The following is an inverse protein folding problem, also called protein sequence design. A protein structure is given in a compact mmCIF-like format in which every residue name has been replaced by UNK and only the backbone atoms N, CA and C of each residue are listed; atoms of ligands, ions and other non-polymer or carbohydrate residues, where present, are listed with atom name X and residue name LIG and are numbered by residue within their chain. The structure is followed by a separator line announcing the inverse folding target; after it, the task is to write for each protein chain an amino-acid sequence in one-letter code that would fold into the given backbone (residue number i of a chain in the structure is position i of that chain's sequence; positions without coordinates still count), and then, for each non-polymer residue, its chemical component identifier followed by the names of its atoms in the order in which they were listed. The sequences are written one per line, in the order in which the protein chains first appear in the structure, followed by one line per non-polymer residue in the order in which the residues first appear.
data_IF_969136531206
#
_entry.id   IF_969136531206
#
_cell.length_a   1.000
_cell.length_b   1.000
_cell.length_c   1.000
_cell.angle_alpha   90.00
_cell.angle_beta   90.00
_cell.angle_gamma   90.00
#
_symmetry.space_group_name_H-M   'P 1'
#
loop_
_entity.id
_entity.type
_entity.pdbx_description
1 polymer ?
#
# COMPACT_ATOMS: atom_id res chain seq x y z
N UNK A 1 -41.58 -13.23 -39.55
CA UNK A 1 -40.60 -13.37 -39.79
C UNK A 1 -39.61 -12.65 -39.00
N UNK A 2 -38.27 -14.01 -38.47
CA UNK A 2 -37.19 -14.25 -37.64
C UNK A 2 -36.33 -12.55 -38.48
N UNK A 3 -35.86 -11.45 -37.86
CA UNK A 3 -35.10 -10.73 -38.69
C UNK A 3 -33.48 -11.32 -37.59
N UNK A 4 -33.11 -11.84 -38.50
CA UNK A 4 -31.47 -12.48 -37.85
C UNK A 4 -30.84 -11.31 -38.17
N UNK A 5 -29.88 -10.81 -37.57
CA UNK A 5 -28.65 -10.65 -36.69
C UNK A 5 -27.62 -11.14 -37.62
N UNK A 6 -26.67 -9.90 -38.51
CA UNK A 6 -25.93 -9.58 -39.74
C UNK A 6 -24.72 -9.85 -39.21
N UNK A 7 -23.75 -10.77 -39.48
CA UNK A 7 -22.46 -10.90 -39.47
C UNK A 7 -21.32 -9.98 -39.54
N UNK A 8 -21.86 -9.29 -40.33
CA UNK A 8 -21.34 -7.35 -40.60
C UNK A 8 -21.45 -6.74 -39.13
N UNK A 9 -22.99 -6.98 -38.99
CA UNK A 9 -22.93 -6.30 -37.08
C UNK A 9 -21.81 -6.86 -36.12
N UNK A 10 -21.92 -8.30 -35.99
CA UNK A 10 -21.43 -9.13 -35.37
C UNK A 10 -19.66 -8.85 -35.34
N UNK A 11 -19.24 -8.65 -36.03
CA UNK A 11 -17.93 -8.37 -36.49
C UNK A 11 -17.26 -6.85 -35.94
N UNK A 12 -18.24 -5.76 -36.51
CA UNK A 12 -18.00 -4.52 -36.39
C UNK A 12 -18.04 -4.41 -34.52
N UNK A 13 -19.02 -4.64 -34.00
CA UNK A 13 -19.35 -5.24 -32.43
C UNK A 13 -17.69 -5.47 -31.90
N UNK A 14 -17.48 -6.86 -32.49
CA UNK A 14 -15.96 -7.53 -31.94
C UNK A 14 -14.84 -6.49 -32.02
N UNK A 15 -15.02 -5.66 -33.06
CA UNK A 15 -13.78 -5.06 -33.33
C UNK A 15 -13.96 -3.86 -32.30
N UNK A 16 -14.81 -3.09 -32.51
CA UNK A 16 -14.94 -2.14 -31.43
C UNK A 16 -14.43 -2.57 -29.81
N UNK A 17 -15.20 -3.92 -29.05
CA UNK A 17 -14.82 -4.38 -27.97
C UNK A 17 -13.46 -5.00 -27.93
N UNK A 18 -12.66 -5.37 -28.62
CA UNK A 18 -11.49 -5.49 -28.93
C UNK A 18 -10.53 -4.31 -28.58
N UNK A 19 -10.89 -3.19 -29.47
CA UNK A 19 -10.28 -1.95 -29.38
C UNK A 19 -10.27 -1.26 -27.67
N UNK A 20 -11.55 -1.49 -27.51
CA UNK A 20 -11.71 -0.98 -26.34
C UNK A 20 -10.87 -1.70 -25.07
N UNK A 21 -11.09 -2.88 -24.97
CA UNK A 21 -10.55 -3.65 -23.77
C UNK A 21 -8.78 -4.09 -23.83
N UNK A 22 -8.23 -3.37 -25.15
CA UNK A 22 -6.82 -3.05 -25.08
C UNK A 22 -6.42 -2.00 -24.27
N UNK A 23 -7.20 -0.99 -24.50
CA UNK A 23 -6.90 0.50 -23.82
C UNK A 23 -7.33 0.37 -22.33
N UNK A 24 -8.35 -0.40 -21.68
CA UNK A 24 -8.50 -0.49 -20.49
C UNK A 24 -7.44 -1.13 -19.96
N UNK A 25 -6.95 -2.35 -20.22
CA UNK A 25 -5.93 -2.80 -19.19
C UNK A 25 -5.20 -2.17 -18.49
N UNK A 26 -4.55 -1.18 -19.36
CA UNK A 26 -3.48 -0.19 -18.38
C UNK A 26 -3.51 0.61 -17.56
N UNK A 27 -4.98 1.27 -18.09
CA UNK A 27 -5.81 1.96 -16.65
C UNK A 27 -6.04 1.09 -15.51
N UNK A 28 -6.99 0.08 -15.72
CA UNK A 28 -7.26 -0.90 -14.57
C UNK A 28 -6.43 -1.29 -13.27
N UNK A 29 -5.49 -1.67 -14.04
CA UNK A 29 -4.06 -1.97 -13.12
C UNK A 29 -3.46 -0.68 -12.05
N UNK A 30 -3.13 0.69 -13.11
CA UNK A 30 -2.59 1.49 -11.98
C UNK A 30 -3.73 1.64 -10.80
N UNK A 31 -5.13 1.77 -10.77
CA UNK A 31 -6.27 2.16 -10.28
C UNK A 31 -6.04 0.99 -9.45
N UNK A 32 -5.87 -0.33 -9.45
CA UNK A 32 -5.82 -1.21 -8.25
C UNK A 32 -4.75 -0.80 -7.50
N UNK A 33 -3.37 -0.86 -7.93
CA UNK A 33 -2.42 -0.11 -7.45
C UNK A 33 -2.56 0.49 -6.46
N UNK A 34 -2.83 1.74 -6.75
CA UNK A 34 -3.16 3.37 -5.87
C UNK A 34 -4.18 2.76 -4.97
N UNK A 35 -4.97 2.19 -5.05
CA UNK A 35 -6.26 1.50 -3.87
C UNK A 35 -5.12 0.54 -2.86
N UNK A 36 -4.36 -0.09 -3.23
CA UNK A 36 -3.29 -1.20 -2.77
C UNK A 36 -2.05 -0.17 -2.17
N UNK A 37 -1.96 0.91 -2.61
CA UNK A 37 -0.90 2.04 -1.61
C UNK A 37 -1.60 2.45 -1.06
N UNK A 38 -3.03 3.12 -0.97
CA UNK A 38 -3.87 3.54 -0.12
C UNK A 38 -3.95 2.59 1.21
N UNK A 39 -4.33 1.65 0.76
CA UNK A 39 -4.52 0.62 2.28
C UNK A 39 -2.90 0.23 3.34
N UNK A 40 -1.92 0.41 2.39
CA UNK A 40 -0.76 0.56 3.49
C UNK A 40 -0.45 2.26 4.09
N UNK A 41 -1.25 3.18 3.60
CA UNK A 41 -1.11 4.34 3.94
C UNK A 41 -1.98 4.60 5.13
N UNK A 42 -3.22 3.85 5.10
CA UNK A 42 -3.83 3.45 6.44
C UNK A 42 -3.12 3.11 7.39
N UNK A 43 -2.62 1.85 6.83
CA UNK A 43 -1.63 1.00 8.03
C UNK A 43 -0.69 2.28 8.85
N UNK A 44 0.47 3.43 8.07
CA UNK A 44 1.09 4.37 8.08
C UNK A 44 0.86 4.87 9.12
N UNK A 45 -0.98 5.24 8.48
CA UNK A 45 -1.75 6.30 9.65
C UNK A 45 -1.83 5.69 11.21
N UNK A 46 -1.89 4.36 11.07
CA UNK A 46 -2.38 3.85 12.32
C UNK A 46 -0.85 4.21 13.00
N UNK A 47 0.33 3.32 12.78
CA UNK A 47 1.23 2.89 13.31
C UNK A 47 1.99 4.78 13.82
N UNK A 48 1.69 5.60 12.81
CA UNK A 48 1.84 7.09 13.45
C UNK A 48 1.40 7.35 14.80
N UNK A 49 -0.13 7.15 14.69
CA UNK A 49 -0.96 7.26 15.54
C UNK A 49 -0.27 6.50 17.14
N UNK A 50 0.01 5.49 16.81
CA UNK A 50 0.39 4.25 18.07
C UNK A 50 1.84 5.10 18.48
N UNK A 51 2.63 5.56 17.33
CA UNK A 51 3.74 5.86 17.70
C UNK A 51 3.91 7.25 18.46
N UNK A 52 2.71 8.03 18.13
CA UNK A 52 2.22 9.50 19.20
C UNK A 52 1.48 9.46 20.77
N UNK A 53 0.87 8.44 20.72
CA UNK A 53 1.23 8.08 22.20
C UNK A 53 2.05 7.68 22.44
N UNK A 54 3.23 6.28 22.44
CA UNK A 54 4.38 6.20 23.33
C UNK A 54 5.37 7.43 23.06
N UNK A 55 4.95 8.52 22.19
CA UNK A 55 6.03 9.96 22.56
C UNK A 55 5.07 11.21 23.70
N UNK A 56 3.85 10.69 23.92
CA UNK A 56 2.87 11.35 24.76
C UNK A 56 2.97 10.61 26.20
N UNK A 57 3.48 9.61 26.49
CA UNK A 57 3.93 9.06 27.25
C UNK A 57 5.54 9.23 28.24
N UNK A 58 6.55 8.96 26.77
CA UNK A 58 7.56 9.15 27.40
C UNK A 58 8.63 10.38 26.98
N UNK A 59 7.88 11.33 26.01
CA UNK A 59 8.49 12.69 25.55
C UNK A 59 9.16 12.55 25.03
N UNK A 60 9.72 11.12 24.32
CA UNK A 60 10.72 11.04 22.89
C UNK A 60 9.86 9.32 22.23
N UNK A 61 10.35 9.42 21.68
CA UNK A 61 10.38 8.25 20.62
C UNK A 61 11.69 6.88 20.38
N UNK A 62 12.79 7.37 21.55
CA UNK A 62 13.82 6.38 21.87
C UNK A 62 13.17 5.33 22.56
N UNK A 63 13.22 4.35 21.73
CA UNK A 63 13.10 2.75 22.84
C UNK A 63 12.05 2.25 22.18
N UNK A 64 11.10 3.65 21.50
CA UNK A 64 9.99 2.97 20.48
C UNK A 64 10.19 1.38 19.80
N UNK A 65 9.13 0.33 20.10
CA UNK A 65 9.66 -0.75 19.39
C UNK A 65 8.53 -1.35 18.51
N UNK A 66 8.95 -2.06 17.66
CA UNK A 66 7.98 -2.74 16.39
C UNK A 66 6.55 -3.31 17.31
N UNK A 67 6.74 -3.92 18.61
CA UNK A 67 6.01 -4.41 19.39
C UNK A 67 4.56 -3.63 19.78
N UNK A 68 5.13 -2.22 20.18
CA UNK A 68 4.39 -1.04 20.48
C UNK A 68 3.15 -0.27 19.72
N UNK A 69 4.47 -1.03 18.10
CA UNK A 69 3.99 -0.44 16.83
C UNK A 69 2.42 -1.50 16.49
N UNK A 70 2.56 -2.65 17.04
CA UNK A 70 1.64 -3.78 16.24
C UNK A 70 2.41 -4.67 15.22
N UNK A 71 3.58 -4.45 15.03
CA UNK A 71 4.40 -5.29 13.94
C UNK A 71 5.36 -6.55 14.30
N UNK A 72 4.25 -7.41 13.27
CA UNK A 72 5.00 -8.69 13.81
C UNK A 72 4.79 -9.71 14.94
N UNK A 73 3.93 -8.71 16.06
CA UNK A 73 3.32 -9.52 16.94
C UNK A 73 2.59 -10.53 16.84
N UNK A 74 1.72 -11.07 15.60
CA UNK A 74 1.08 -12.52 15.47
C UNK A 74 0.58 -12.28 13.63
N UNK A 75 0.05 -13.70 14.10
CA UNK A 75 -0.48 -13.68 12.43
C UNK A 75 -1.49 -13.12 12.22
N UNK A 76 -1.87 -12.15 11.55
CA UNK A 76 -2.95 -11.37 10.86
C UNK A 76 -2.84 -9.75 11.26
N UNK A 77 -1.73 -9.14 11.99
CA UNK A 77 -0.98 -8.07 12.15
C UNK A 77 -0.13 -7.84 11.22
N UNK A 78 0.27 -6.35 11.45
CA UNK A 78 0.84 -5.45 10.60
C UNK A 78 1.99 -6.50 10.04
N UNK A 79 2.41 -6.83 8.98
CA UNK A 79 3.85 -7.83 8.64
C UNK A 79 4.84 -6.84 9.09
N UNK A 80 6.33 -7.51 9.60
CA UNK A 80 7.32 -6.49 9.45
C UNK A 80 7.87 -6.83 7.72
N UNK A 81 8.66 -5.79 7.65
CA UNK A 81 9.07 -5.41 6.97
C UNK A 81 10.73 -6.45 6.24
N UNK A 82 10.69 -7.27 5.21
CA UNK A 82 11.06 -8.39 4.64
C UNK A 82 10.27 -9.59 5.07
N UNK A 83 9.33 -9.53 5.86
CA UNK A 83 8.37 -11.12 5.72
C UNK A 83 6.97 -10.29 5.08
N UNK A 84 6.68 -11.06 4.01
CA UNK A 84 5.52 -10.70 3.85
C UNK A 84 4.83 -11.79 4.71
N UNK A 85 2.76 -11.92 4.53
CA UNK A 85 1.77 -12.08 5.06
C UNK A 85 0.79 -12.44 3.53
N UNK A 86 0.15 -13.40 3.90
CA UNK A 86 -0.98 -13.71 2.28
C UNK A 86 -1.93 -13.26 2.52
N UNK A 87 -2.36 -12.07 4.07
CA UNK A 87 -3.16 -11.11 4.23
C UNK A 87 -3.40 -9.57 3.67
N UNK A 88 -1.90 -9.61 3.49
CA UNK A 88 -1.41 -8.00 3.38
C UNK A 88 -0.51 -7.76 1.72
N UNK A 89 -0.69 -6.60 1.22
CA UNK A 89 0.20 -6.06 0.28
C UNK A 89 1.54 -5.83 0.77
N UNK A 90 1.89 -4.72 1.52
CA UNK A 90 3.27 -4.10 2.17
C UNK A 90 3.65 -4.95 3.40
N UNK A 91 5.19 -4.92 3.41
CA UNK A 91 5.54 -5.11 5.12
C UNK A 91 6.09 -3.95 5.10
N UNK A 92 5.60 -3.78 6.89
CA UNK A 92 6.31 -2.25 7.34
C UNK A 92 6.99 -2.34 8.21
N UNK A 93 8.30 -1.22 8.52
CA UNK A 93 8.49 -1.18 9.56
C UNK A 93 9.04 0.11 9.81
N UNK A 94 9.97 0.27 11.00
CA UNK A 94 9.89 2.07 11.90
C UNK A 94 11.19 2.29 11.56
N UNK A 95 11.83 3.40 12.11
CA UNK A 95 12.98 3.87 12.74
C UNK A 95 12.47 4.76 13.10
N UNK A 96 13.29 5.95 14.37
CA UNK A 96 13.04 6.81 15.13
C UNK A 96 13.85 7.20 16.37
N UNK A 97 14.28 8.40 15.60
CA UNK A 97 15.00 8.96 16.69
C UNK A 97 14.81 10.64 17.59
N UNK A 98 15.22 10.08 18.40
CA UNK A 98 14.74 11.83 19.72
C UNK A 98 12.81 11.61 18.89
N UNK A 99 12.36 13.15 18.89
CA UNK A 99 11.42 12.87 18.38
C UNK A 99 11.02 12.89 16.83
N UNK A 100 11.81 12.10 16.06
CA UNK A 100 11.54 12.12 14.87
C UNK A 100 11.27 10.76 14.36
N UNK A 101 9.97 10.00 13.68
CA UNK A 101 9.55 9.13 13.02
C UNK A 101 9.47 8.82 11.66
N UNK A 102 10.00 7.89 11.18
CA UNK A 102 9.89 7.38 9.99
C UNK A 102 9.61 6.04 10.04
N UNK A 103 8.14 6.01 9.36
CA UNK A 103 7.52 4.55 9.14
C UNK A 103 7.51 4.26 7.37
N UNK A 104 7.68 3.02 7.48
CA UNK A 104 7.53 2.76 5.86
C UNK A 104 6.88 1.27 5.65
N UNK A 105 6.64 1.19 4.13
CA UNK A 105 5.93 -0.31 3.92
C UNK A 105 6.55 -0.55 2.40
N UNK A 106 7.25 -1.84 2.32
CA UNK A 106 7.41 -2.58 1.17
C UNK A 106 6.73 -3.28 0.52
N UNK A 107 6.53 -3.05 -1.04
CA UNK A 107 5.49 -3.88 -1.67
C UNK A 107 6.02 -5.49 -1.40
N UNK A 108 5.24 -6.68 -1.56
CA UNK A 108 5.57 -7.86 -0.94
C UNK A 108 5.92 -8.33 -2.66
N UNK A 109 6.58 -9.03 -2.80
CA UNK A 109 7.20 -9.53 -3.84
C UNK A 109 7.14 -11.16 -3.89
N UNK A 110 6.78 -11.68 -2.62
CA UNK A 110 7.00 -13.14 -2.54
C UNK A 110 6.12 -13.41 -1.31
N UNK A 111 5.11 -14.31 -1.22
CA UNK A 111 4.22 -14.99 0.53
C UNK A 111 3.40 -13.78 0.35
N UNK A 112 3.05 -12.55 -0.15
CA UNK A 112 2.11 -11.34 -0.03
C UNK A 112 0.81 -11.79 -0.15
N UNK A 113 -0.24 -10.84 -0.29
CA UNK A 113 -0.89 -11.17 -0.72
C UNK A 113 -1.24 -10.90 -2.30
N UNK A 114 -2.57 -11.89 -3.30
CA UNK A 114 -1.82 -12.30 -4.62
C UNK A 114 -2.65 -11.00 -5.16
N UNK A 115 -2.55 -9.70 -6.76
CA UNK A 115 -1.03 -10.63 -7.12
C UNK A 115 0.00 -9.94 -6.46
N UNK A 116 1.03 -10.34 -6.53
CA UNK A 116 2.66 -9.47 -6.38
C UNK A 116 2.56 -8.70 -6.94
N UNK A 117 3.45 -7.43 -5.91
CA UNK A 117 3.91 -6.20 -6.98
C UNK A 117 5.21 -6.08 -6.82
N UNK A 118 5.89 -4.61 -7.89
CA UNK A 118 7.18 -4.92 -7.90
C UNK A 118 7.52 -4.76 -6.44
N UNK A 119 8.84 -4.90 -6.39
CA UNK A 119 9.83 -5.34 -5.25
C UNK A 119 10.34 -3.74 -4.71
N UNK A 120 9.89 -2.61 -5.93
CA UNK A 120 11.06 -1.49 -5.64
C UNK A 120 9.86 -0.52 -5.04
N UNK A 121 8.22 -0.77 -5.43
CA UNK A 121 7.84 0.13 -4.39
C UNK A 121 7.72 0.52 -3.25
N UNK A 122 7.67 1.38 -2.64
CA UNK A 122 7.61 1.74 -1.11
C UNK A 122 7.19 3.03 -0.85
N UNK A 123 6.19 3.19 0.21
CA UNK A 123 5.70 4.12 0.65
C UNK A 123 6.29 4.57 2.34
N UNK A 124 6.52 5.95 1.96
CA UNK A 124 7.22 6.50 3.70
C UNK A 124 6.19 7.38 4.03
N UNK A 125 6.03 7.21 5.44
CA UNK A 125 5.70 8.36 5.87
C UNK A 125 7.00 9.17 7.14
N UNK A 126 7.06 10.09 6.85
CA UNK A 126 8.48 11.11 7.52
C UNK A 126 7.44 12.23 8.55
N UNK A 127 7.80 11.76 9.59
CA UNK A 127 7.80 13.26 10.58
C UNK A 127 8.71 13.63 10.94
N UNK A 128 9.77 14.64 11.11
CA UNK A 128 11.01 15.32 11.40
C UNK A 128 10.56 15.73 12.90
N UNK A 129 9.39 15.87 13.58
CA UNK A 129 8.93 15.87 14.97
C UNK A 129 7.26 15.42 14.72
N UNK A 130 7.58 14.50 15.26
CA UNK A 130 6.02 13.58 15.49
C UNK A 130 5.10 14.83 16.85
N UNK A 131 5.65 15.72 17.50
CA UNK A 131 4.78 16.37 17.58
C UNK A 131 4.35 17.20 16.94
N UNK A 132 4.94 17.95 15.95
CA UNK A 132 4.47 18.94 15.08
C UNK A 132 3.92 18.44 13.55
N UNK A 133 3.40 18.92 12.96
CA UNK A 133 2.35 18.82 11.48
C UNK A 133 3.47 19.44 10.35
N UNK A 134 3.49 19.28 9.56
CA UNK A 134 3.11 18.01 8.46
C UNK A 134 4.09 16.37 8.73
N UNK A 135 3.28 15.52 8.96
CA UNK A 135 3.94 14.42 8.48
C UNK A 135 3.78 14.38 7.11
N UNK A 136 4.83 13.98 6.51
CA UNK A 136 5.28 14.01 4.88
C UNK A 136 4.68 12.27 4.61
N UNK A 137 3.99 12.28 3.24
CA UNK A 137 3.91 10.84 3.17
C UNK A 137 4.87 10.96 1.49
N UNK A 138 6.00 9.62 0.98
CA UNK A 138 6.18 10.16 0.01
C UNK A 138 6.43 8.56 -0.43
N UNK A 139 6.48 8.62 -1.60
CA UNK A 139 6.00 7.16 -2.45
C UNK A 139 6.60 6.52 -3.89
N UNK A 140 7.76 5.94 -4.09
CA UNK A 140 7.90 5.08 -5.34
C UNK A 140 6.97 4.73 -6.10
N UNK A 141 5.86 3.78 -5.73
CA UNK A 141 5.13 3.06 -6.42
C UNK A 141 3.94 3.47 -7.86
N UNK A 142 4.99 2.92 -8.95
CA UNK A 142 4.44 3.38 -10.51
C UNK A 142 2.94 3.08 -10.84
N UNK A 143 2.13 4.20 -9.35
CA UNK A 143 0.94 4.69 -10.34
C UNK A 143 0.48 5.60 -10.69
#
# INVERSE_FOLDING_TARGET
MKHGFTLIELIVVIIIVGILAALGINQYSKMVEKGRGAEAKMILGQMRQAAYQYYLENGTLTGLTNNYLNIGTSAGQIPPNGTCASTHYFGYGSASTGTQLDIYGYRCSSNGKTPQGDSSCWINLTAGNIASNPAVFSTNCGY
#
